data_IF_865282886653
#
_entry.id   IF_865282886653
#
_cell.length_a   1.000
_cell.length_b   1.000
_cell.length_c   1.000
_cell.angle_alpha   90.00
_cell.angle_beta   90.00
_cell.angle_gamma   90.00
#
_symmetry.space_group_name_H-M   'P 1'
#
loop_
_entity.id
_entity.type
_entity.pdbx_description
1 polymer ?
#
# COMPACT_ATOMS: atom_id res chain seq x y z
N UNK A 1 24.24 -15.05 -6.89
CA UNK A 1 23.13 -14.51 -7.81
C UNK A 1 23.18 -13.20 -7.79
N UNK A 2 23.62 -13.09 -9.10
CA UNK A 2 23.54 -11.60 -9.17
C UNK A 2 22.51 -10.82 -10.47
N UNK A 3 21.32 -10.90 -9.83
CA UNK A 3 20.19 -10.57 -10.27
C UNK A 3 20.09 -8.93 -10.11
N UNK A 4 19.63 -8.00 -10.80
CA UNK A 4 19.61 -6.64 -10.37
C UNK A 4 18.58 -6.60 -9.48
N UNK A 5 18.22 -6.19 -8.38
CA UNK A 5 17.46 -6.23 -7.32
C UNK A 5 15.99 -5.03 -8.24
N UNK A 6 15.42 -5.15 -8.39
CA UNK A 6 14.18 -4.15 -9.80
C UNK A 6 13.30 -3.72 -8.35
N UNK A 7 13.07 -2.95 -7.82
CA UNK A 7 12.43 -2.06 -7.17
C UNK A 7 11.22 -2.02 -7.60
N UNK A 8 9.74 -1.73 -7.00
CA UNK A 8 8.47 -1.81 -7.27
C UNK A 8 8.06 -0.31 -6.80
N UNK A 9 7.31 0.42 -7.23
CA UNK A 9 6.79 1.66 -6.90
C UNK A 9 5.19 1.36 -7.18
N UNK A 10 4.38 1.66 -5.97
CA UNK A 10 3.48 1.26 -6.43
C UNK A 10 2.39 2.43 -5.95
N UNK A 11 1.94 2.71 -7.14
CA UNK A 11 0.69 4.33 -6.68
C UNK A 11 -0.75 4.05 -6.42
N UNK A 12 -0.55 4.48 -4.99
CA UNK A 12 -2.14 4.87 -4.51
C UNK A 12 -2.45 3.72 -3.90
N UNK A 13 -3.28 3.82 -2.19
CA UNK A 13 -3.18 3.01 -1.60
C UNK A 13 -4.20 2.11 -2.36
N UNK A 14 -5.34 2.76 -2.56
CA UNK A 14 -6.83 1.36 -2.77
C UNK A 14 -6.69 -0.03 -3.06
N UNK A 15 -5.74 0.06 -4.45
CA UNK A 15 -5.79 -1.04 -4.73
C UNK A 15 -3.96 -1.51 -4.65
N UNK A 16 -3.09 -0.29 -4.66
CA UNK A 16 -1.85 -0.21 -4.39
C UNK A 16 -1.33 -1.05 -2.47
N UNK A 17 -2.07 -0.77 -2.27
CA UNK A 17 -1.63 -1.29 -0.98
C UNK A 17 -1.67 -2.98 -0.79
N UNK A 18 -2.84 -3.30 -1.40
CA UNK A 18 -2.70 -4.42 -0.91
C UNK A 18 -1.99 -5.27 -2.41
N UNK A 19 -2.00 -4.78 -3.29
CA UNK A 19 -0.78 -5.42 -4.39
C UNK A 19 0.27 -5.33 -3.68
N UNK A 20 0.80 -3.99 -3.25
CA UNK A 20 1.92 -3.84 -2.63
C UNK A 20 2.54 -4.97 -1.47
N UNK A 21 1.69 -5.24 -0.66
CA UNK A 21 1.60 -5.74 0.15
C UNK A 21 2.31 -7.32 -0.47
N UNK A 22 1.67 -7.54 -1.22
CA UNK A 22 1.32 -9.23 -1.81
C UNK A 22 2.72 -9.32 -2.62
N UNK A 23 3.24 -8.58 -3.02
CA UNK A 23 5.00 -8.09 -3.74
C UNK A 23 5.69 -8.53 -2.88
N UNK A 24 5.66 -7.63 -1.77
CA UNK A 24 6.51 -7.86 -0.69
C UNK A 24 6.88 -8.58 0.03
N UNK A 25 5.39 -9.49 -0.05
CA UNK A 25 5.53 -10.74 0.39
C UNK A 25 6.28 -11.93 -0.50
N UNK A 26 6.24 -12.01 -0.90
CA UNK A 26 7.25 -12.50 -2.30
C UNK A 26 9.09 -12.17 -2.68
N UNK A 27 8.98 -11.10 -1.99
CA UNK A 27 10.54 -10.84 -1.65
C UNK A 27 10.95 -9.61 -2.35
N UNK A 28 10.02 -9.27 -3.00
CA UNK A 28 10.04 -7.94 -4.20
C UNK A 28 10.04 -6.44 -2.86
N UNK A 29 11.40 -5.47 -3.02
CA UNK A 29 11.63 -4.37 -2.60
C UNK A 29 10.45 -3.65 -3.50
N UNK A 30 9.21 -3.43 -2.50
CA UNK A 30 8.17 -2.13 -3.03
C UNK A 30 8.00 -0.90 -1.69
N UNK A 31 8.38 0.18 -2.89
CA UNK A 31 7.49 1.55 -1.81
C UNK A 31 6.55 1.60 -2.55
N UNK A 32 5.14 1.96 -1.25
CA UNK A 32 3.63 2.63 -1.63
C UNK A 32 3.88 3.63 -1.71
N UNK A 33 3.63 4.66 -2.69
CA UNK A 33 3.76 6.37 -2.48
C UNK A 33 1.84 6.85 -2.84
N UNK A 34 1.12 7.51 -2.11
CA UNK A 34 0.13 8.23 -2.26
C UNK A 34 0.35 9.74 -1.79
N UNK A 35 -0.29 10.53 -2.04
CA UNK A 35 -0.60 11.89 -2.11
C UNK A 35 -1.24 12.45 -0.71
N UNK A 36 -2.31 11.33 0.33
CA UNK A 36 -2.74 11.76 1.45
C UNK A 36 -1.93 11.25 2.30
N UNK A 37 -0.67 12.34 2.68
CA UNK A 37 -0.02 11.85 4.07
C UNK A 37 -0.65 11.12 5.16
N UNK A 38 -1.81 11.68 5.54
CA UNK A 38 -2.70 11.38 6.79
C UNK A 38 -2.60 9.75 6.56
N UNK A 39 -3.49 9.39 5.00
CA UNK A 39 -3.00 7.77 5.07
C UNK A 39 -2.31 6.72 5.39
N UNK A 40 -0.59 7.47 4.67
CA UNK A 40 0.17 7.20 4.54
C UNK A 40 1.20 6.88 6.04
N UNK A 41 0.55 8.14 7.35
CA UNK A 41 1.11 7.70 8.70
C UNK A 41 0.18 6.89 9.31
N UNK A 42 -1.38 7.15 9.04
CA UNK A 42 -1.91 5.79 9.63
C UNK A 42 -1.07 4.36 9.15
N UNK A 43 -0.76 4.24 7.99
CA UNK A 43 0.00 3.25 7.68
C UNK A 43 1.20 2.67 8.40
N UNK A 44 2.08 3.42 8.77
CA UNK A 44 2.95 3.73 9.39
C UNK A 44 2.59 3.12 10.85
N UNK A 45 1.98 4.03 11.97
CA UNK A 45 1.27 3.44 12.80
C UNK A 45 0.32 2.04 13.11
N UNK A 46 0.39 1.33 11.50
CA UNK A 46 0.05 -0.21 11.22
C UNK A 46 -1.77 -0.10 11.84
N UNK A 47 -2.49 1.56 11.93
CA UNK A 47 -3.73 1.65 11.43
C UNK A 47 -4.43 1.38 9.87
N UNK A 48 -5.27 1.18 9.91
CA UNK A 48 -5.85 0.99 8.60
C UNK A 48 -6.46 2.37 8.03
N UNK A 49 -6.61 3.19 7.22
CA UNK A 49 -7.02 4.84 6.61
C UNK A 49 -8.34 4.92 6.57
N UNK A 50 -8.80 5.63 7.18
CA UNK A 50 -10.41 5.55 7.08
C UNK A 50 -10.88 5.64 5.55
N UNK A 51 -10.53 5.73 4.98
CA UNK A 51 -11.12 5.57 3.15
C UNK A 51 -11.35 4.37 3.09
N UNK A 52 -10.46 3.45 3.94
CA UNK A 52 -10.16 1.88 3.06
C UNK A 52 -11.20 1.40 3.89
N UNK A 53 -11.45 1.35 4.94
CA UNK A 53 -12.45 1.23 6.21
C UNK A 53 -14.17 1.79 5.37
N UNK A 54 -14.26 2.72 5.03
CA UNK A 54 -15.51 2.80 4.28
C UNK A 54 -15.59 1.85 3.10
N UNK A 55 -14.87 1.61 2.43
CA UNK A 55 -14.91 0.87 1.61
C UNK A 55 -15.00 -0.51 2.01
N UNK A 56 -14.58 -0.92 2.87
CA UNK A 56 -14.42 -2.36 3.25
C UNK A 56 -15.61 -2.47 3.59
N UNK A 57 -16.57 -1.57 4.42
CA UNK A 57 -17.67 -1.42 5.66
C UNK A 57 -18.64 -1.28 4.05
N UNK A 58 -18.49 -1.35 2.76
CA UNK A 58 -19.49 -1.02 2.04
C UNK A 58 -20.59 0.45 2.27
N UNK A 59 -19.96 1.35 2.90
CA UNK A 59 -21.03 2.28 3.34
C UNK A 59 -20.23 4.14 2.43
N UNK A 60 -19.63 3.59 1.07
CA UNK A 60 -18.88 4.18 0.77
C UNK A 60 -19.97 4.32 -1.14
N UNK A 61 -20.77 5.06 -0.94
CA UNK A 61 -21.37 5.28 -2.09
C UNK A 61 -22.27 6.36 -2.02
#
# INVERSE_FOLDING_TARGET
MNGAAYGLTVIGQLAGLVSGANFADFGEEVECVDLDDNGIDALKGCEMPKRHLLFALGTGL
#
